data_IF_017677179500
#
_entry.id   IF_017677179500
#
_cell.length_a   1.000
_cell.length_b   1.000
_cell.length_c   1.000
_cell.angle_alpha   90.00
_cell.angle_beta   90.00
_cell.angle_gamma   90.00
#
_symmetry.space_group_name_H-M   'P 1'
#
loop_
_entity.id
_entity.type
_entity.pdbx_description
1 polymer ?
#
# COMPACT_ATOMS: atom_id res chain seq x y z
N UNK A 1 16.94 7.55 6.88
CA UNK A 1 18.30 6.18 7.07
C UNK A 1 17.82 5.90 5.50
N UNK A 2 18.98 5.59 4.82
CA UNK A 2 18.31 4.92 3.33
C UNK A 2 19.01 3.43 3.80
N UNK A 3 17.19 3.09 4.09
CA UNK A 3 17.29 0.90 4.10
C UNK A 3 17.40 1.10 2.61
N UNK A 4 18.77 0.68 1.91
CA UNK A 4 19.05 -0.11 0.65
C UNK A 4 18.33 -1.48 0.57
N UNK A 5 17.41 -2.24 0.29
CA UNK A 5 17.22 -2.90 0.28
C UNK A 5 17.20 -3.60 -1.18
N UNK A 6 18.01 -4.70 -1.32
CA UNK A 6 18.42 -5.26 -2.47
C UNK A 6 17.20 -5.74 -3.30
N UNK A 7 16.36 -5.08 -4.18
CA UNK A 7 15.39 -5.57 -4.54
C UNK A 7 15.67 -6.59 -5.52
N UNK A 8 15.82 -7.34 -5.27
CA UNK A 8 15.61 -8.18 -6.82
C UNK A 8 14.22 -8.65 -7.73
N UNK A 9 14.15 -8.12 -8.39
CA UNK A 9 12.79 -8.13 -9.16
C UNK A 9 12.36 -9.42 -9.53
N UNK A 10 12.82 -10.19 -9.09
CA UNK A 10 11.81 -11.84 -8.45
C UNK A 10 11.04 -12.14 -7.08
N UNK A 11 11.41 -11.09 -6.34
CA UNK A 11 10.91 -11.34 -5.01
C UNK A 11 9.91 -10.15 -4.18
N UNK A 12 9.53 -9.39 -5.17
CA UNK A 12 8.86 -8.06 -4.91
C UNK A 12 7.49 -8.39 -5.26
N UNK A 13 6.65 -7.71 -4.53
CA UNK A 13 5.40 -7.39 -5.12
C UNK A 13 4.43 -6.04 -5.31
N UNK A 14 3.91 -5.54 -6.15
CA UNK A 14 3.70 -3.89 -5.75
C UNK A 14 1.99 -4.01 -5.81
N UNK A 15 1.21 -3.48 -4.96
CA UNK A 15 0.02 -2.75 -4.91
C UNK A 15 -0.02 -1.74 -5.03
N UNK A 16 -1.23 -1.03 -6.34
CA UNK A 16 -1.26 0.22 -6.55
C UNK A 16 -2.83 -0.10 -5.89
N UNK A 17 -3.23 0.99 -5.27
CA UNK A 17 -4.96 1.46 -4.79
C UNK A 17 -4.97 3.04 -5.71
N UNK A 18 -6.42 2.83 -6.62
CA UNK A 18 -6.60 4.38 -6.94
C UNK A 18 -7.92 5.06 -6.36
N UNK A 19 -7.75 5.97 -6.15
CA UNK A 19 -8.91 6.43 -5.35
C UNK A 19 -9.42 8.14 -6.30
N UNK A 20 -10.15 7.87 -6.69
CA UNK A 20 -11.43 9.45 -7.05
C UNK A 20 -12.00 10.06 -6.09
N UNK A 21 -11.48 10.62 -4.62
CA UNK A 21 -12.25 10.56 -3.49
C UNK A 21 -13.05 12.32 -4.16
N UNK A 22 -14.33 12.54 -3.42
CA UNK A 22 -15.30 13.72 -2.97
C UNK A 22 -13.97 14.49 -2.81
N UNK A 23 -14.35 15.55 -3.17
CA UNK A 23 -13.11 16.77 -2.25
C UNK A 23 -13.65 17.09 -0.67
N UNK A 24 -14.47 15.99 -0.23
CA UNK A 24 -14.91 16.80 1.34
C UNK A 24 -14.02 15.17 2.26
N UNK A 25 -13.90 14.26 1.44
CA UNK A 25 -13.34 13.01 2.31
C UNK A 25 -12.06 13.05 1.80
N UNK A 26 -11.73 13.85 1.18
CA UNK A 26 -9.64 13.23 1.09
C UNK A 26 -8.60 13.80 2.15
N UNK A 27 -9.10 14.89 3.16
CA UNK A 27 -8.39 14.47 4.49
C UNK A 27 -8.97 12.92 5.40
N UNK A 28 -9.88 12.69 5.51
CA UNK A 28 -10.24 11.10 6.00
C UNK A 28 -9.70 10.17 5.65
N UNK A 29 -9.82 10.11 4.25
CA UNK A 29 -9.20 8.97 3.11
C UNK A 29 -7.71 9.21 3.69
N UNK A 30 -6.63 9.88 3.50
CA UNK A 30 -5.36 10.20 3.65
C UNK A 30 -5.26 9.76 4.89
N UNK A 31 -5.99 10.07 6.50
CA UNK A 31 -5.50 9.84 7.18
C UNK A 31 -5.93 8.09 7.33
N UNK A 32 -7.20 7.78 7.10
CA UNK A 32 -7.21 6.42 7.04
C UNK A 32 -6.02 5.71 6.10
N UNK A 33 -5.66 6.26 5.20
CA UNK A 33 -4.55 5.22 3.83
C UNK A 33 -3.08 4.65 5.12
N UNK A 34 -2.98 6.47 6.01
CA UNK A 34 -1.98 6.17 7.00
C UNK A 34 -2.27 4.77 8.06
N UNK A 35 -3.08 5.00 8.76
CA UNK A 35 -3.41 3.95 9.68
C UNK A 35 -3.11 2.53 8.87
N UNK A 36 -3.79 2.44 7.80
CA UNK A 36 -3.30 1.44 6.49
C UNK A 36 -2.22 0.65 6.42
N UNK A 37 -1.13 2.16 5.86
CA UNK A 37 0.36 1.59 5.66
C UNK A 37 0.53 0.88 7.18
N UNK A 38 0.59 1.64 8.06
CA UNK A 38 1.19 1.64 9.42
C UNK A 38 0.61 -0.03 9.83
N UNK A 39 -0.68 -0.72 9.75
CA UNK A 39 -0.41 -1.67 9.17
C UNK A 39 -0.26 -3.06 8.50
N UNK A 40 0.07 -2.55 6.92
CA UNK A 40 0.67 -3.46 6.54
C UNK A 40 1.96 -3.27 6.44
N UNK A 41 2.60 -2.90 7.52
CA UNK A 41 3.99 -3.12 7.64
C UNK A 41 3.98 -4.51 8.35
N UNK A 42 2.66 -5.00 9.30
CA UNK A 42 2.75 -6.07 10.33
C UNK A 42 2.82 -7.16 9.18
N UNK A 43 2.21 -7.29 8.16
CA UNK A 43 1.69 -7.87 6.96
C UNK A 43 2.98 -8.07 5.94
N UNK A 44 3.92 -7.54 5.89
CA UNK A 44 4.92 -7.75 5.04
C UNK A 44 5.32 -6.63 4.09
N UNK A 45 4.63 -5.59 4.28
CA UNK A 45 4.65 -4.63 3.55
C UNK A 45 6.39 -3.80 4.11
N UNK A 46 6.95 -3.72 2.59
CA UNK A 46 8.36 -3.24 3.15
C UNK A 46 8.27 -1.56 3.08
N UNK A 47 7.71 -1.44 1.84
CA UNK A 47 7.53 0.33 2.02
C UNK A 47 6.46 0.66 1.22
N UNK A 48 5.38 1.83 1.98
CA UNK A 48 4.39 2.30 1.31
C UNK A 48 4.72 4.00 1.26
N UNK A 49 3.63 4.21 0.33
CA UNK A 49 3.56 5.46 -0.03
C UNK A 49 1.87 6.11 -0.55
N UNK A 50 1.77 7.80 -0.13
CA UNK A 50 1.01 7.83 -0.71
C UNK A 50 0.89 9.22 -1.49
N UNK A 51 0.60 9.11 -2.70
CA UNK A 51 0.45 10.25 -3.26
C UNK A 51 -0.84 11.17 -3.51
N UNK A 52 -0.98 12.77 -4.19
CA UNK A 52 -2.10 13.00 -4.05
C UNK A 52 -1.96 14.30 -4.89
N UNK A 53 -2.56 14.44 -6.11
CA UNK A 53 -2.80 14.80 -7.31
C UNK A 53 -2.86 16.28 -7.05
N UNK A 54 -2.02 17.31 -7.74
CA UNK A 54 -2.39 18.90 -7.08
C UNK A 54 -3.57 19.34 -6.84
N UNK A 55 -4.56 18.63 -8.06
CA UNK A 55 -5.98 19.22 -7.88
C UNK A 55 -6.57 18.42 -6.70
N UNK A 56 -5.94 17.28 -5.48
CA UNK A 56 -6.56 16.72 -4.99
C UNK A 56 -7.83 15.75 -5.48
N UNK A 57 -8.05 15.69 -6.76
CA UNK A 57 -8.85 14.82 -7.20
C UNK A 57 -8.11 13.17 -7.53
N UNK A 58 -7.59 12.89 -7.11
CA UNK A 58 -7.12 11.44 -7.13
C UNK A 58 -6.13 11.05 -6.05
N UNK A 59 -5.87 10.26 -5.03
CA UNK A 59 -5.11 9.34 -4.13
C UNK A 59 -4.52 8.32 -4.80
N UNK A 60 -3.10 8.40 -4.61
CA UNK A 60 -2.57 6.82 -5.01
C UNK A 60 -2.31 6.29 -3.72
N UNK A 61 -2.21 5.24 -3.31
CA UNK A 61 -1.83 4.34 -2.62
C UNK A 61 -0.74 3.11 -2.97
N UNK A 62 0.40 3.44 -2.67
CA UNK A 62 1.25 2.38 -3.07
C UNK A 62 2.18 1.54 -2.28
N UNK A 63 2.08 0.22 -2.52
CA UNK A 63 2.53 -0.85 -1.44
C UNK A 63 3.64 -1.95 -1.78
N UNK A 64 4.89 -1.75 -1.23
CA UNK A 64 5.76 -2.44 -2.26
C UNK A 64 5.97 -3.82 -1.12
N UNK A 65 5.82 -5.08 -1.38
CA UNK A 65 5.54 -5.95 -0.66
C UNK A 65 6.90 -7.10 -0.65
N UNK A 66 7.28 -7.81 0.35
CA UNK A 66 8.92 -8.74 0.53
C UNK A 66 8.01 -10.27 0.12
N UNK A 67 8.04 -10.53 -0.83
CA UNK A 67 7.31 -12.05 -1.42
C UNK A 67 7.99 -12.61 -0.42
N UNK A 68 7.31 -13.01 1.02
CA UNK A 68 7.74 -13.78 1.90
C UNK A 68 6.58 -15.50 0.94
N UNK A 69 7.71 -16.27 1.56
CA UNK A 69 7.28 -17.79 1.06
C UNK A 69 5.49 -18.01 1.48
N UNK A 70 5.00 -18.36 0.04
CA UNK A 70 3.94 -18.39 -0.73
C UNK A 70 2.50 -18.37 0.54
N UNK A 71 2.71 -18.45 1.99
CA UNK A 71 1.41 -19.40 2.62
C UNK A 71 1.21 -18.57 3.14
N UNK A 72 1.59 -16.82 2.88
CA UNK A 72 0.65 -15.44 3.43
C UNK A 72 -0.08 -14.91 2.61
N UNK A 73 0.28 -15.31 1.71
CA UNK A 73 0.30 -13.92 0.46
C UNK A 73 -1.41 -15.09 0.16
N UNK A 74 -2.25 -16.29 0.71
CA UNK A 74 -3.10 -16.76 0.42
C UNK A 74 -4.79 -16.45 1.20
N UNK A 75 -3.37 -16.13 2.17
CA UNK A 75 -4.57 -15.49 3.50
C UNK A 75 -4.87 -13.86 3.46
N UNK A 76 -4.38 -12.81 2.28
CA UNK A 76 -4.70 -11.76 2.25
C UNK A 76 -5.67 -11.79 1.03
N UNK A 77 -5.51 -12.72 0.19
CA UNK A 77 -6.03 -12.65 -1.16
C UNK A 77 -7.63 -12.96 -0.51
N UNK A 78 -7.97 -13.92 0.02
CA UNK A 78 -9.31 -14.45 1.15
C UNK A 78 -9.57 -13.18 2.00
N UNK A 79 -8.69 -12.66 2.43
CA UNK A 79 -9.58 -11.48 3.51
C UNK A 79 -9.91 -10.10 2.41
N UNK A 80 -9.56 -9.86 1.09
CA UNK A 80 -9.56 -9.07 0.02
C UNK A 80 -11.03 -9.63 -1.28
N UNK A 81 -11.23 -10.90 -1.20
CA UNK A 81 -12.70 -11.46 -1.66
C UNK A 81 -13.51 -11.63 -0.97
N UNK A 82 -13.69 -11.79 0.62
CA UNK A 82 -14.54 -11.95 1.50
C UNK A 82 -15.23 -10.33 2.01
#
# INVERSE_FOLDING_TARGET
MPCFVPFSNRNLDISILVFIPMVVVVDDLINALKLFSSSTESMGCVHSSIFRSIHGNMIIWYGAWMKRSNENKEFLHAAFVS
#
